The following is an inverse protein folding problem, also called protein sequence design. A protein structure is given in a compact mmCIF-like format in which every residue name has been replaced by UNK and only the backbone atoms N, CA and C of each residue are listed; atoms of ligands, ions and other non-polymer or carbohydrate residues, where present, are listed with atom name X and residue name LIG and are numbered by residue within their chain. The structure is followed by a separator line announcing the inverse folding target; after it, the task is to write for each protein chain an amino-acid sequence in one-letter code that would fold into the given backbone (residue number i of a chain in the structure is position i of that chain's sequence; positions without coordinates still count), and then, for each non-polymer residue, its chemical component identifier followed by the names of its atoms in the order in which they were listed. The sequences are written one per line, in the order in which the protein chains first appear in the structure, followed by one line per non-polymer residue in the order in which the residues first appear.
data_IF_184233314498
#
_entry.id   IF_184233314498
#
_cell.length_a   1.000
_cell.length_b   1.000
_cell.length_c   1.000
_cell.angle_alpha   90.00
_cell.angle_beta   90.00
_cell.angle_gamma   90.00
#
_symmetry.space_group_name_H-M   'P 1'
#
loop_
_entity.id
_entity.type
_entity.pdbx_description
1 polymer ?
#
# COMPACT_ATOMS: atom_id res chain seq x y z
N UNK A 1 9.82 1.44 4.50
CA UNK A 1 10.11 0.78 5.89
C UNK A 1 10.94 -0.70 5.26
N UNK A 2 10.21 -1.96 4.89
CA UNK A 2 11.38 -2.74 4.68
C UNK A 2 12.19 -2.59 4.28
N UNK A 3 12.52 -1.88 3.28
CA UNK A 3 14.41 -1.38 2.72
C UNK A 3 15.20 -1.05 3.91
N UNK A 4 14.59 -0.22 5.14
CA UNK A 4 15.55 -0.36 6.16
C UNK A 4 15.78 -0.78 7.22
N UNK A 5 14.62 -1.63 7.42
CA UNK A 5 14.56 -3.23 8.44
C UNK A 5 15.11 -3.76 8.21
N UNK A 6 15.35 -3.76 6.87
CA UNK A 6 16.29 -5.31 5.82
C UNK A 6 17.83 -4.69 6.64
N UNK A 7 18.32 -3.40 6.10
CA UNK A 7 19.85 -2.90 6.23
C UNK A 7 20.16 -3.02 8.06
N UNK A 8 18.78 -2.50 9.09
CA UNK A 8 19.40 -3.44 10.13
C UNK A 8 19.03 -4.58 10.80
N UNK A 9 18.85 -5.30 10.04
CA UNK A 9 19.16 -6.87 9.99
C UNK A 9 20.28 -7.15 9.49
N UNK A 10 20.92 -6.53 8.16
CA UNK A 10 22.12 -6.76 7.87
C UNK A 10 23.26 -6.31 8.75
N UNK A 11 23.09 -5.05 9.54
CA UNK A 11 23.93 -4.38 10.48
C UNK A 11 24.21 -5.14 11.78
N UNK A 12 23.12 -5.92 12.42
CA UNK A 12 23.17 -6.57 13.55
C UNK A 12 23.63 -8.11 12.94
N UNK A 13 23.40 -8.77 11.86
CA UNK A 13 24.03 -9.82 11.82
C UNK A 13 25.73 -10.06 11.34
N UNK A 14 26.38 -8.33 11.34
CA UNK A 14 27.63 -8.38 11.75
C UNK A 14 28.12 -6.94 12.41
N UNK A 15 27.27 -6.76 13.42
CA UNK A 15 27.57 -5.73 14.57
C UNK A 15 29.07 -5.62 14.74
N UNK A 16 29.94 -6.19 15.10
CA UNK A 16 31.64 -6.17 15.48
C UNK A 16 31.86 -5.36 14.37
N UNK A 17 31.91 -5.71 13.20
CA UNK A 17 32.54 -4.69 11.86
C UNK A 17 31.69 -4.31 11.99
N UNK A 18 30.50 -3.87 12.18
CA UNK A 18 30.09 -2.22 12.25
C UNK A 18 30.78 -1.26 13.09
N UNK A 19 30.61 -1.87 14.10
CA UNK A 19 30.86 -0.89 15.28
C UNK A 19 32.63 -1.10 14.79
N UNK A 20 33.44 -1.73 14.67
CA UNK A 20 34.94 -1.05 13.93
C UNK A 20 35.20 -0.13 13.26
N UNK A 21 33.99 -0.44 11.67
CA UNK A 21 34.21 0.85 10.77
C UNK A 21 34.17 1.65 11.39
N UNK A 22 32.39 1.68 12.16
CA UNK A 22 32.26 3.35 12.27
C UNK A 22 33.24 3.79 13.75
N UNK A 23 33.97 3.05 14.36
CA UNK A 23 34.90 3.93 15.44
C UNK A 23 36.04 4.20 15.13
N UNK A 24 36.59 3.08 13.85
CA UNK A 24 37.90 4.14 13.18
C UNK A 24 37.51 5.02 12.30
N UNK A 25 36.69 5.59 11.52
CA UNK A 25 36.28 6.45 10.93
C UNK A 25 36.54 7.55 11.60
N UNK A 26 37.13 8.63 10.82
CA UNK A 26 37.64 10.08 11.54
C UNK A 26 36.21 10.57 11.37
N UNK A 27 35.27 10.63 10.62
CA UNK A 27 34.00 11.53 10.20
C UNK A 27 33.07 10.75 10.50
N UNK A 28 31.73 10.61 10.74
CA UNK A 28 30.44 10.19 10.07
C UNK A 28 30.29 9.86 8.37
N UNK A 29 30.62 10.78 7.68
CA UNK A 29 30.51 10.90 6.27
C UNK A 29 31.33 9.73 5.66
N UNK A 30 32.82 9.91 6.19
CA UNK A 30 33.44 9.04 5.73
C UNK A 30 33.29 7.09 6.39
N UNK A 31 32.61 7.09 7.55
CA UNK A 31 32.03 6.19 8.37
C UNK A 31 30.66 5.28 7.25
N UNK A 32 30.21 6.07 6.76
CA UNK A 32 28.68 6.06 5.99
C UNK A 32 29.64 5.31 4.44
N UNK A 33 30.46 5.75 3.96
CA UNK A 33 31.13 5.88 2.69
C UNK A 33 31.83 4.30 2.93
N UNK A 34 32.25 3.96 3.72
CA UNK A 34 32.87 3.09 4.00
C UNK A 34 32.42 1.34 4.48
N UNK A 35 30.86 2.08 4.81
CA UNK A 35 30.22 1.06 5.28
C UNK A 35 29.18 0.78 3.95
N UNK A 36 29.02 1.67 2.98
CA UNK A 36 28.33 1.86 1.72
C UNK A 36 29.18 0.91 0.66
N UNK A 37 30.38 0.65 1.11
CA UNK A 37 31.50 0.28 0.10
C UNK A 37 32.13 -1.23 0.48
N UNK A 38 31.29 -1.91 1.54
CA UNK A 38 31.50 -2.76 1.75
C UNK A 38 30.23 -4.00 1.34
N UNK A 39 30.38 -5.15 0.84
CA UNK A 39 29.35 -6.15 0.90
C UNK A 39 29.61 -7.01 2.18
N UNK A 40 28.39 -7.12 2.54
CA UNK A 40 27.91 -7.78 4.05
C UNK A 40 27.27 -9.30 3.32
N UNK A 41 27.75 -10.07 4.54
CA UNK A 41 26.89 -11.51 4.41
C UNK A 41 26.06 -11.25 5.16
N UNK A 42 24.57 -11.72 5.51
CA UNK A 42 23.48 -11.98 5.84
C UNK A 42 22.54 -13.12 5.64
N UNK A 43 22.68 -14.08 6.14
CA UNK A 43 22.35 -15.43 5.91
C UNK A 43 20.56 -15.53 6.19
N UNK A 44 20.55 -14.37 7.11
CA UNK A 44 18.99 -14.05 7.46
C UNK A 44 17.96 -13.05 6.18
N UNK A 45 18.78 -12.28 5.79
CA UNK A 45 18.41 -11.32 4.98
C UNK A 45 18.41 -12.20 3.41
N UNK A 46 19.35 -13.12 3.28
CA UNK A 46 19.37 -13.85 1.94
C UNK A 46 18.53 -15.03 2.21
N UNK A 47 17.69 -15.18 3.40
CA UNK A 47 16.75 -16.45 3.80
C UNK A 47 15.48 -16.16 3.42
N UNK A 48 15.24 -14.54 3.77
CA UNK A 48 13.83 -14.19 3.68
C UNK A 48 13.85 -14.07 2.61
N UNK A 49 14.60 -13.73 1.74
CA UNK A 49 14.23 -13.05 -0.11
C UNK A 49 14.93 -14.18 -0.71
N UNK A 50 14.99 -15.06 -0.14
CA UNK A 50 14.94 -16.12 -0.99
C UNK A 50 13.81 -17.51 -1.25
N UNK A 51 13.47 -17.33 0.25
CA UNK A 51 12.07 -17.80 0.19
C UNK A 51 11.22 -17.30 0.00
N UNK A 52 10.97 -16.04 -0.40
CA UNK A 52 9.84 -15.53 -1.51
C UNK A 52 10.30 -16.17 -2.57
N UNK A 53 11.30 -16.75 -3.47
CA UNK A 53 11.43 -17.32 -4.46
C UNK A 53 11.03 -18.95 -4.73
N UNK A 54 11.04 -19.65 -3.28
CA UNK A 54 10.98 -21.19 -3.42
C UNK A 54 9.40 -21.41 -3.31
N UNK A 55 8.42 -20.77 -2.98
CA UNK A 55 7.18 -21.18 -2.75
C UNK A 55 6.38 -21.07 -3.76
N UNK A 56 6.63 -20.94 -4.71
CA UNK A 56 5.80 -20.88 -6.22
C UNK A 56 4.98 -20.01 -6.47
N UNK A 57 5.70 -18.37 -5.48
CA UNK A 57 4.73 -17.51 -6.01
C UNK A 57 5.38 -16.93 -7.08
N UNK A 58 4.60 -16.01 -8.11
CA UNK A 58 4.96 -15.27 -9.33
C UNK A 58 5.78 -13.89 -8.65
N UNK A 59 6.28 -13.49 -7.89
CA UNK A 59 6.59 -12.73 -7.28
C UNK A 59 8.30 -13.26 -7.43
N UNK A 60 8.74 -11.81 -7.73
CA UNK A 60 10.28 -11.88 -8.30
C UNK A 60 10.82 -11.35 -6.87
N UNK A 61 12.11 -11.53 -6.75
CA UNK A 61 13.22 -10.43 -6.32
C UNK A 61 12.98 -9.01 -6.09
N UNK A 62 13.24 -8.73 -7.45
CA UNK A 62 12.76 -7.42 -7.49
C UNK A 62 11.50 -6.37 -7.31
N UNK A 63 10.66 -7.08 -6.73
CA UNK A 63 8.96 -6.91 -6.59
C UNK A 63 9.34 -6.31 -4.91
N UNK A 64 10.15 -6.99 -4.19
CA UNK A 64 10.60 -6.42 -2.76
C UNK A 64 11.50 -5.02 -2.60
N UNK A 65 11.63 -4.55 -4.07
CA UNK A 65 13.19 -3.78 -4.41
C UNK A 65 11.90 -1.88 -4.22
N UNK A 66 11.93 -1.15 -3.64
CA UNK A 66 11.45 0.13 -3.35
C UNK A 66 11.80 0.76 -4.91
N UNK A 67 10.84 1.19 -5.09
CA UNK A 67 10.97 2.21 -6.46
C UNK A 67 11.95 3.20 -6.61
N UNK A 68 12.94 3.37 -7.96
CA UNK A 68 14.25 4.03 -7.91
C UNK A 68 15.44 3.33 -6.91
N UNK A 69 15.35 2.42 -5.84
CA UNK A 69 16.65 1.76 -5.66
C UNK A 69 17.85 1.55 -7.02
N UNK A 70 18.87 1.88 -6.88
CA UNK A 70 20.24 1.66 -7.97
C UNK A 70 19.80 -0.09 -7.51
N UNK A 71 20.26 -0.72 -8.84
CA UNK A 71 20.51 -2.23 -9.24
C UNK A 71 21.53 -2.44 -7.97
N UNK A 72 22.80 -1.55 -8.06
CA UNK A 72 24.06 -2.17 -6.99
C UNK A 72 23.73 -2.39 -5.49
N UNK A 73 22.70 -1.82 -5.36
CA UNK A 73 22.34 -2.02 -3.58
C UNK A 73 21.48 -3.16 -3.53
N UNK A 74 21.25 -3.38 -2.37
CA UNK A 74 19.99 -4.71 -1.60
C UNK A 74 21.31 -6.14 -1.82
N UNK A 75 20.47 -7.27 -2.22
CA UNK A 75 21.14 -8.76 -2.12
C UNK A 75 21.78 -8.52 -3.58
N UNK A 76 22.92 -8.75 -3.62
CA UNK A 76 23.76 -9.11 -4.89
C UNK A 76 23.45 -10.68 -5.83
N UNK A 77 23.68 -10.97 -6.76
CA UNK A 77 24.16 -12.11 -7.46
C UNK A 77 25.10 -13.15 -6.91
N UNK A 78 26.43 -12.17 -6.26
CA UNK A 78 27.19 -12.93 -5.68
C UNK A 78 26.42 -13.86 -3.69
N UNK A 79 25.44 -13.34 -3.91
CA UNK A 79 24.51 -13.48 -2.41
C UNK A 79 25.09 -12.67 -1.03
N UNK A 80 25.86 -11.81 -1.52
CA UNK A 80 26.64 -10.57 -0.62
C UNK A 80 25.31 -9.18 -0.90
N UNK A 81 24.88 -8.54 0.41
CA UNK A 81 24.73 -7.23 0.31
C UNK A 81 25.68 -6.48 0.84
N UNK A 82 24.70 -5.16 -0.19
CA UNK A 82 24.90 -3.71 -0.02
C UNK A 82 24.54 -2.66 0.11
N UNK A 83 24.72 -1.96 0.95
CA UNK A 83 24.21 -1.21 1.46
C UNK A 83 23.32 -0.02 0.89
N UNK A 84 22.64 0.50 0.68
CA UNK A 84 22.06 1.86 0.32
C UNK A 84 22.43 3.58 1.43
N UNK A 85 22.50 4.39 0.51
CA UNK A 85 22.90 5.55 1.61
C UNK A 85 21.66 5.65 2.72
N UNK A 86 20.42 5.29 2.33
CA UNK A 86 19.04 5.37 3.12
C UNK A 86 19.66 4.63 4.72
N UNK A 87 19.81 3.20 3.82
CA UNK A 87 20.30 2.31 5.38
C UNK A 87 21.85 2.50 6.11
N UNK A 88 22.82 3.07 5.58
CA UNK A 88 23.81 3.32 5.99
C UNK A 88 23.63 4.32 6.82
N UNK A 89 22.46 5.38 6.36
CA UNK A 89 22.58 6.83 7.64
C UNK A 89 21.74 6.33 8.27
N UNK A 90 20.62 4.98 8.89
CA UNK A 90 19.41 4.62 9.56
C UNK A 90 20.38 4.40 10.55
N UNK A 91 21.82 2.93 9.94
CA UNK A 91 22.39 2.85 10.95
C UNK A 91 23.66 3.48 11.73
N UNK A 92 24.01 4.98 11.41
CA UNK A 92 24.85 5.54 11.60
C UNK A 92 24.09 5.96 12.80
N UNK A 93 22.72 6.40 12.71
CA UNK A 93 21.49 7.01 13.86
C UNK A 93 21.34 6.15 14.65
N UNK A 94 21.51 4.83 14.93
CA UNK A 94 20.75 4.12 15.88
C UNK A 94 21.27 4.23 17.19
N UNK A 95 20.64 3.90 17.84
CA UNK A 95 21.11 4.35 19.61
C UNK A 95 21.93 3.30 20.26
N UNK A 96 23.05 3.21 21.02
CA UNK A 96 23.43 2.10 21.06
C UNK A 96 22.67 0.95 22.27
N UNK A 97 21.35 1.64 23.04
CA UNK A 97 20.15 0.85 23.55
C UNK A 97 19.91 -0.57 22.39
N UNK A 98 19.63 -0.19 21.44
CA UNK A 98 19.17 -1.04 20.15
C UNK A 98 19.89 -2.30 19.53
N UNK A 99 21.58 -2.44 20.25
CA UNK A 99 22.16 -2.96 20.14
C UNK A 99 21.76 -4.41 21.26
N UNK A 100 21.21 -4.05 22.36
CA UNK A 100 20.60 -5.06 23.25
C UNK A 100 20.16 -6.52 22.33
N UNK A 101 20.30 -7.91 23.18
CA UNK A 101 19.67 -8.94 22.42
C UNK A 101 18.37 -9.07 22.45
N UNK A 102 17.32 -8.56 23.41
CA UNK A 102 16.06 -7.93 22.83
C UNK A 102 15.41 -7.34 22.32
N UNK A 103 16.36 -5.89 21.82
CA UNK A 103 15.78 -5.07 20.84
C UNK A 103 16.58 -5.24 19.70
N UNK A 104 17.14 -6.18 19.32
CA UNK A 104 17.74 -7.20 18.18
C UNK A 104 16.51 -8.21 17.56
N UNK A 105 16.11 -9.32 18.35
CA UNK A 105 15.33 -9.79 18.37
C UNK A 105 13.75 -9.22 17.92
N UNK A 106 13.14 -8.06 18.49
CA UNK A 106 12.21 -6.98 18.20
C UNK A 106 12.62 -6.96 16.45
N UNK A 107 13.87 -6.28 16.23
CA UNK A 107 13.68 -5.32 14.86
C UNK A 107 14.27 -6.68 13.95
N UNK A 108 14.36 -8.29 14.30
CA UNK A 108 13.86 -8.88 13.11
C UNK A 108 12.91 -9.90 13.37
N UNK A 109 12.15 -9.45 14.24
CA UNK A 109 10.82 -9.79 14.37
C UNK A 109 9.92 -8.57 13.37
N UNK A 110 10.43 -7.44 13.61
CA UNK A 110 9.63 -6.30 13.02
C UNK A 110 10.02 -6.29 11.16
N UNK A 111 11.30 -7.27 10.66
CA UNK A 111 11.31 -7.21 9.66
C UNK A 111 10.65 -8.49 9.31
N UNK A 112 10.47 -9.35 9.68
CA UNK A 112 9.58 -10.74 9.44
C UNK A 112 7.94 -10.19 9.23
N UNK A 113 7.85 -9.81 10.09
CA UNK A 113 6.04 -9.01 10.01
C UNK A 113 6.14 -8.39 8.71
N UNK A 114 6.96 -7.26 8.58
CA UNK A 114 6.90 -6.05 7.06
C UNK A 114 6.82 -6.81 6.08
N UNK A 115 7.98 -8.19 5.84
CA UNK A 115 7.84 -9.08 4.78
C UNK A 115 6.47 -9.78 4.93
N UNK A 116 6.17 -10.55 5.50
CA UNK A 116 4.89 -11.07 5.43
C UNK A 116 3.42 -9.95 5.00
N UNK A 117 3.79 -8.50 5.60
CA UNK A 117 2.89 -7.44 4.90
C UNK A 117 2.84 -7.50 3.84
N UNK A 118 4.16 -7.40 2.97
CA UNK A 118 4.38 -7.35 1.53
C UNK A 118 4.12 -8.75 0.80
N UNK A 119 4.35 -9.62 1.61
CA UNK A 119 3.56 -10.99 0.55
C UNK A 119 2.35 -11.16 0.30
N UNK A 120 1.59 -10.42 1.35
CA UNK A 120 0.11 -10.22 1.50
C UNK A 120 -0.62 -9.44 0.38
N UNK A 121 0.40 -7.96 0.44
CA UNK A 121 0.19 -6.71 -0.77
C UNK A 121 0.24 -7.70 -2.08
N UNK A 122 1.19 -8.27 -2.43
CA UNK A 122 1.84 -8.59 -3.45
C UNK A 122 0.55 -9.64 -4.04
N UNK A 123 0.43 -10.69 -3.03
CA UNK A 123 -0.76 -11.68 -3.35
C UNK A 123 -1.98 -11.30 -3.67
N UNK A 124 -2.28 -9.90 -3.44
CA UNK A 124 -3.50 -9.07 -3.28
C UNK A 124 -3.33 -8.66 -4.64
N UNK A 125 -2.23 -7.94 -5.04
CA UNK A 125 -2.02 -7.50 -6.75
C UNK A 125 -2.02 -8.35 -7.85
N UNK A 126 -1.46 -9.87 -7.65
CA UNK A 126 -1.24 -10.46 -8.45
C UNK A 126 -2.25 -11.32 -9.04
N UNK A 127 -3.65 -11.67 -7.35
CA UNK A 127 -5.01 -12.05 -8.23
C UNK A 127 -6.44 -11.25 -7.99
N UNK A 128 -6.93 -10.45 -9.00
CA UNK A 128 -8.04 -9.65 -8.99
C UNK A 128 -9.32 -10.13 -8.21
N UNK A 129 -9.18 -11.67 -8.01
CA UNK A 129 -9.91 -12.56 -7.26
C UNK A 129 -9.76 -11.92 -5.35
N UNK A 130 -9.20 -11.94 -5.25
CA UNK A 130 -8.69 -11.55 -3.99
C UNK A 130 -8.64 -9.69 -3.70
N UNK A 131 -8.52 -9.34 -4.76
CA UNK A 131 -9.23 -7.44 -4.29
C UNK A 131 -10.74 -7.52 -4.39
N UNK A 132 -11.48 -8.55 -5.28
CA UNK A 132 -13.16 -8.85 -5.04
C UNK A 132 -13.30 -9.07 -3.47
N UNK A 133 -12.84 -10.06 -2.98
CA UNK A 133 -13.29 -10.43 -1.41
C UNK A 133 -12.72 -9.28 -0.43
N UNK A 134 -11.73 -8.18 -0.64
CA UNK A 134 -11.33 -7.47 0.26
C UNK A 134 -12.60 -6.31 0.32
N UNK A 135 -12.85 -5.81 -0.88
CA UNK A 135 -14.04 -4.81 -1.12
C UNK A 135 -14.85 -5.62 -0.64
N UNK A 136 -15.52 -6.90 -1.00
CA UNK A 136 -16.80 -7.52 -0.59
C UNK A 136 -16.76 -7.67 1.66
N UNK A 137 -15.62 -7.44 2.08
CA UNK A 137 -15.30 -7.69 3.34
C UNK A 137 -15.52 -6.28 3.62
N UNK A 138 -14.76 -4.98 3.56
CA UNK A 138 -14.99 -3.49 3.69
C UNK A 138 -16.29 -3.15 3.94
N UNK A 139 -16.69 -3.40 2.28
CA UNK A 139 -18.60 -3.11 2.23
C UNK A 139 -19.32 -4.38 3.26
N UNK A 140 -19.04 -4.79 3.69
CA UNK A 140 -19.86 -5.46 4.94
C UNK A 140 -19.16 -4.84 6.24
N UNK A 141 -18.24 -4.55 6.59
CA UNK A 141 -18.21 -3.88 7.71
C UNK A 141 -18.61 -2.31 7.76
N UNK A 142 -18.85 -1.93 6.29
CA UNK A 142 -19.76 -0.75 6.06
C UNK A 142 -21.09 -1.45 6.61
N UNK A 143 -21.53 -2.20 5.97
CA UNK A 143 -23.07 -2.17 6.26
C UNK A 143 -23.41 -2.82 7.52
N UNK A 144 -22.19 -3.42 8.70
CA UNK A 144 -22.75 -3.55 9.66
C UNK A 144 -22.80 -2.44 10.67
N UNK A 145 -21.75 -1.69 10.53
CA UNK A 145 -21.38 -0.57 11.07
C UNK A 145 -22.47 0.92 10.79
N UNK A 146 -22.66 0.99 9.78
CA UNK A 146 -24.08 1.79 9.39
C UNK A 146 -25.44 1.31 9.05
N UNK A 147 -25.95 0.38 8.48
CA UNK A 147 -26.51 -0.57 7.99
C UNK A 147 -27.80 -0.32 9.14
N UNK A 148 -27.63 -0.56 10.60
CA UNK A 148 -28.58 -0.59 11.21
C UNK A 148 -28.88 0.89 12.17
N UNK A 149 -28.40 1.78 11.75
CA UNK A 149 -28.76 3.16 11.97
C UNK A 149 -29.54 4.05 11.26
N UNK A 150 -30.20 5.01 11.56
CA UNK A 150 -31.13 5.88 10.99
C UNK A 150 -30.42 6.80 9.83
N UNK A 151 -29.08 6.74 9.56
CA UNK A 151 -28.69 6.81 8.65
C UNK A 151 -28.26 6.33 7.27
N UNK A 152 -28.41 4.95 7.60
CA UNK A 152 -27.86 3.42 6.73
C UNK A 152 -29.47 2.87 6.08
N UNK A 153 -30.82 3.77 6.74
CA UNK A 153 -31.97 3.45 6.45
C UNK A 153 -32.25 3.71 5.15
N UNK A 154 -32.94 2.86 4.51
CA UNK A 154 -32.66 2.97 2.73
C UNK A 154 -34.23 4.32 2.71
N UNK A 155 -34.11 5.09 1.77
CA UNK A 155 -35.20 6.62 1.47
C UNK A 155 -35.96 6.17 0.18
N UNK A 156 -35.39 5.29 -0.80
CA UNK A 156 -35.82 4.90 -1.85
C UNK A 156 -36.23 3.81 -2.13
N UNK A 157 -37.73 3.68 -2.38
CA UNK A 157 -38.11 2.37 -2.84
C UNK A 157 -37.77 1.84 -4.15
N UNK A 158 -37.42 0.43 -4.00
CA UNK A 158 -37.42 -0.50 -5.46
C UNK A 158 -38.09 -0.54 -6.27
N UNK A 159 -38.51 0.13 -7.27
CA UNK A 159 -40.15 -0.71 -8.04
C UNK A 159 -39.06 -1.69 -9.37
N UNK A 160 -39.87 -2.64 -9.36
CA UNK A 160 -39.74 -3.53 -10.14
C UNK A 160 -39.87 -3.38 -11.70
N UNK A 161 -40.40 -2.06 -12.14
CA UNK A 161 -40.92 -1.94 -13.46
C UNK A 161 -39.99 -1.29 -14.04
N UNK A 162 -39.47 -2.06 -15.00
CA UNK A 162 -38.80 -2.01 -16.32
C UNK A 162 -39.16 -1.17 -17.48
N UNK A 163 -40.17 -0.64 -17.06
CA UNK A 163 -41.01 0.21 -18.46
C UNK A 163 -39.85 1.46 -18.66
N UNK A 164 -39.21 2.11 -19.64
CA UNK A 164 -38.33 2.88 -20.45
C UNK A 164 -39.39 4.21 -19.57
N UNK A 165 -38.98 5.10 -18.66
CA UNK A 165 -39.48 6.13 -18.50
C UNK A 165 -39.52 6.97 -20.12
N UNK A 166 -40.62 7.89 -20.54
CA UNK A 166 -40.66 8.84 -21.65
C UNK A 166 -40.44 9.76 -21.09
N UNK A 167 -39.79 10.95 -22.23
CA UNK A 167 -40.17 12.20 -21.78
C UNK A 167 -41.33 12.65 -20.90
N UNK A 168 -42.26 12.56 -21.50
CA UNK A 168 -43.65 13.08 -21.23
C UNK A 168 -43.69 12.73 -19.65
N UNK A 169 -43.19 11.13 -19.12
CA UNK A 169 -43.40 10.83 -18.00
C UNK A 169 -42.37 11.46 -17.12
N UNK A 170 -41.61 12.52 -17.72
CA UNK A 170 -40.67 13.50 -16.67
C UNK A 170 -41.35 14.77 -16.54
N UNK A 171 -42.52 15.00 -17.35
CA UNK A 171 -43.02 16.35 -17.69
C UNK A 171 -44.54 16.72 -16.10
N UNK A 172 -43.90 17.44 -15.00
CA UNK A 172 -45.41 17.27 -14.00
C UNK A 172 -46.36 17.76 -14.33
N UNK A 173 -47.20 17.19 -14.19
CA UNK A 173 -49.05 17.88 -14.52
C UNK A 173 -49.27 18.98 -13.93
N UNK A 174 -49.59 19.92 -14.79
CA UNK A 174 -49.33 21.16 -14.89
C UNK A 174 -51.20 22.19 -14.99
N UNK A 175 -51.69 21.96 -14.55
CA UNK A 175 -53.20 22.88 -15.33
C UNK A 175 -52.49 24.09 -16.18
N UNK A 176 -53.38 24.27 -17.27
CA UNK A 176 -53.08 24.47 -18.59
C UNK A 176 -54.05 25.61 -19.24
N UNK A 177 -53.71 27.21 -18.94
CA UNK A 177 -54.42 27.71 -20.13
C UNK A 177 -54.27 28.14 -21.63
N UNK A 178 -55.24 26.94 -22.60
CA UNK A 178 -55.35 27.12 -24.10
C UNK A 178 -55.36 28.22 -24.69
N UNK A 179 -54.94 29.17 -25.30
CA UNK A 179 -55.79 30.31 -26.53
C UNK A 179 -55.75 30.04 -27.51
N UNK A 180 -56.29 30.10 -28.70
CA UNK A 180 -56.64 30.08 -29.52
C UNK A 180 -57.04 31.51 -30.58
N UNK A 181 -56.14 32.17 -31.29
CA UNK A 181 -56.27 33.20 -31.72
C UNK A 181 -56.85 33.26 -33.19
N UNK A 182 -57.84 33.97 -33.57
CA UNK A 182 -58.49 34.00 -34.98
C UNK A 182 -57.88 33.71 -35.98
N UNK A 183 -57.13 33.80 -36.10
CA UNK A 183 -55.65 33.62 -36.79
C UNK A 183 -55.23 32.11 -37.03
N UNK A 184 -55.73 31.28 -36.20
CA UNK A 184 -55.10 30.02 -36.19
C UNK A 184 -53.91 29.47 -35.00
N UNK A 185 -53.38 30.85 -34.14
CA UNK A 185 -52.17 30.40 -33.71
C UNK A 185 -52.99 30.03 -31.84
N UNK A 186 -52.10 28.87 -31.48
CA UNK A 186 -52.53 28.07 -30.26
C UNK A 186 -51.15 28.77 -29.34
N UNK A 187 -51.15 29.12 -28.16
CA UNK A 187 -50.79 29.47 -27.25
C UNK A 187 -51.53 28.57 -25.72
N UNK A 188 -50.51 28.25 -24.93
CA UNK A 188 -50.23 27.19 -24.27
C UNK A 188 -49.48 27.86 -22.85
N UNK A 189 -50.27 28.54 -21.51
CA UNK A 189 -49.49 29.20 -20.67
C UNK A 189 -49.84 28.36 -19.08
N UNK A 190 -49.04 28.10 -17.80
CA UNK A 190 -49.38 27.87 -16.92
C UNK A 190 -50.61 28.69 -15.90
N UNK A 191 -51.69 27.91 -15.41
CA UNK A 191 -52.45 28.92 -14.50
C UNK A 191 -51.93 30.13 -13.33
N UNK A 192 -50.83 29.98 -13.15
CA UNK A 192 -50.06 30.35 -12.23
C UNK A 192 -49.29 31.84 -12.39
N UNK A 193 -49.55 31.96 -13.99
CA UNK A 193 -48.63 33.54 -14.04
C UNK A 193 -49.72 34.07 -14.68
#
# INVERSE_FOLDING_TARGET
RGHVREGLAVALANIDEFIAIIRNAPTPPVAKTELMAKSWDSQLVRTMLTRARDDGSTVNADDYRPEGLERQYGLGQDGLYRLSETQAQEILQMRLQRLTGLEQDKIVNEYKDVMAEIDDLLDILAKPERVSVIIGEELTAVKQEFGQTKLGARRSVIEHNAQDLATEDLITPTDMVVTLSHSGYIKSQPLSE
#
